data_IF_005444238829
#
_entry.id   IF_005444238829
#
_cell.length_a   1.000
_cell.length_b   1.000
_cell.length_c   1.000
_cell.angle_alpha   90.00
_cell.angle_beta   90.00
_cell.angle_gamma   90.00
#
_symmetry.space_group_name_H-M   'P 1'
#
loop_
_entity.id
_entity.type
_entity.pdbx_description
1 polymer ?
#
# COMPACT_ATOMS: atom_id res chain seq x y z
N UNK A 1 5.99 -13.93 -36.93
CA UNK A 1 5.63 -14.38 -35.52
C UNK A 1 6.14 -13.44 -34.87
N UNK A 2 5.61 -12.99 -33.95
CA UNK A 2 6.31 -11.67 -33.15
C UNK A 2 7.81 -12.11 -32.49
N UNK A 3 8.44 -11.31 -32.47
CA UNK A 3 9.79 -11.65 -31.64
C UNK A 3 10.02 -12.07 -30.18
N UNK A 4 10.55 -13.04 -29.74
CA UNK A 4 10.32 -13.43 -28.18
C UNK A 4 10.50 -12.57 -26.96
N UNK A 5 10.64 -11.20 -27.66
CA UNK A 5 10.68 -10.31 -26.04
C UNK A 5 9.25 -9.79 -26.38
N UNK A 6 8.36 -9.46 -27.85
CA UNK A 6 7.16 -9.21 -28.03
C UNK A 6 6.16 -10.10 -27.26
N UNK A 7 6.69 -11.71 -27.05
CA UNK A 7 6.32 -12.32 -27.07
C UNK A 7 6.18 -12.72 -24.75
N UNK A 8 6.83 -12.31 -24.52
CA UNK A 8 7.34 -12.38 -23.47
C UNK A 8 6.08 -11.29 -22.72
N UNK A 9 5.95 -9.92 -23.40
CA UNK A 9 5.78 -8.70 -23.27
C UNK A 9 4.22 -8.98 -22.64
N UNK A 10 3.90 -9.92 -24.15
CA UNK A 10 2.05 -10.42 -24.06
C UNK A 10 2.05 -10.92 -22.82
N UNK A 11 2.73 -11.77 -22.29
CA UNK A 11 2.24 -12.65 -20.67
C UNK A 11 2.86 -11.85 -19.72
N UNK A 12 3.73 -10.52 -19.98
CA UNK A 12 3.86 -9.89 -18.76
C UNK A 12 2.42 -9.16 -18.95
N UNK A 13 2.00 -8.59 -20.14
CA UNK A 13 0.65 -7.49 -19.78
C UNK A 13 -0.36 -8.85 -19.24
N UNK A 14 -0.63 -9.75 -20.01
CA UNK A 14 -1.67 -10.73 -19.12
C UNK A 14 -1.77 -10.87 -17.68
N UNK A 15 -0.68 -11.10 -17.15
CA UNK A 15 -0.14 -11.35 -15.95
C UNK A 15 -0.80 -10.23 -14.98
N UNK A 16 -0.21 -8.51 -15.44
CA UNK A 16 -0.34 -7.14 -14.78
C UNK A 16 -1.79 -6.97 -14.95
N UNK A 17 -2.51 -7.37 -16.21
CA UNK A 17 -3.91 -6.78 -16.28
C UNK A 17 -4.85 -8.02 -15.06
N UNK A 18 -4.84 -9.27 -15.05
CA UNK A 18 -5.13 -9.77 -13.51
C UNK A 18 -4.81 -9.44 -12.48
N UNK A 19 -3.78 -8.28 -12.55
CA UNK A 19 -3.42 -7.67 -11.09
C UNK A 19 -4.75 -6.95 -10.74
N UNK A 20 -4.43 -6.19 -12.32
CA UNK A 20 -5.47 -5.29 -11.77
C UNK A 20 -6.82 -5.35 -11.49
N UNK A 21 -7.54 -6.46 -12.10
CA UNK A 21 -8.47 -6.72 -12.23
C UNK A 21 -9.19 -7.18 -10.82
N UNK A 22 -7.68 -7.92 -10.08
CA UNK A 22 -7.76 -7.83 -8.53
C UNK A 22 -7.87 -6.90 -7.65
N UNK A 23 -7.04 -5.99 -7.82
CA UNK A 23 -7.24 -4.38 -7.14
C UNK A 23 -8.39 -4.35 -7.40
N UNK A 24 -8.98 -4.09 -8.51
CA UNK A 24 -10.61 -3.74 -8.39
C UNK A 24 -11.54 -4.44 -7.46
N UNK A 25 -11.20 -5.79 -7.82
CA UNK A 25 -12.56 -6.54 -6.63
C UNK A 25 -12.34 -6.14 -5.11
N UNK A 26 -10.55 -6.10 -4.70
CA UNK A 26 -10.09 -5.67 -3.51
C UNK A 26 -11.20 -4.61 -2.73
N UNK A 27 -11.01 -3.20 -4.14
CA UNK A 27 -11.13 -2.06 -3.96
C UNK A 27 -12.83 -2.25 -3.63
N UNK A 28 -13.65 -2.76 -4.57
CA UNK A 28 -14.91 -2.71 -4.28
C UNK A 28 -15.20 -3.78 -3.13
N UNK A 29 -15.24 -4.42 -2.31
CA UNK A 29 -14.81 -5.06 -1.76
C UNK A 29 -14.68 -4.67 0.01
N UNK A 30 -14.11 -3.57 -0.05
CA UNK A 30 -13.62 -2.59 0.90
C UNK A 30 -14.65 -1.33 0.84
N UNK A 31 -15.48 -1.19 0.15
CA UNK A 31 -15.92 0.48 -0.56
C UNK A 31 -17.72 -0.02 -0.30
N UNK A 32 -18.08 -1.10 -1.80
CA UNK A 32 -19.26 -0.99 -2.17
C UNK A 32 -20.16 -2.41 -1.58
N UNK A 33 -19.19 -3.10 -2.09
CA UNK A 33 -19.35 -4.71 -1.73
C UNK A 33 -20.96 -5.00 -0.40
N UNK A 34 -21.94 -5.46 -1.16
CA UNK A 34 -23.19 -6.06 -0.25
C UNK A 34 -22.50 -6.68 0.68
N UNK A 35 -23.30 -6.67 1.64
CA UNK A 35 -22.55 -7.75 3.01
C UNK A 35 -22.84 -9.22 2.69
N UNK A 36 -24.08 -8.97 1.75
CA UNK A 36 -24.11 -10.67 1.63
C UNK A 36 -23.33 -11.52 0.59
N UNK A 37 -22.43 -10.53 -0.26
CA UNK A 37 -21.89 -10.98 -1.30
C UNK A 37 -20.29 -11.18 -0.98
N UNK A 38 -19.88 -11.64 0.17
CA UNK A 38 -18.88 -11.84 0.55
C UNK A 38 -18.64 -13.22 0.23
N UNK A 39 -19.71 -14.27 0.22
CA UNK A 39 -19.15 -15.80 -0.32
C UNK A 39 -19.01 -15.87 -1.45
N UNK A 40 -19.39 -15.23 -2.42
CA UNK A 40 -19.31 -15.09 -3.95
C UNK A 40 -17.68 -14.13 -4.44
N UNK A 41 -17.48 -13.15 -3.73
CA UNK A 41 -16.07 -12.33 -3.89
C UNK A 41 -15.18 -13.17 -3.25
N UNK A 42 -15.25 -14.13 -2.35
CA UNK A 42 -13.76 -14.91 -2.01
C UNK A 42 -13.48 -15.72 -3.24
N UNK A 43 -14.85 -16.45 -3.79
CA UNK A 43 -14.97 -17.55 -4.86
C UNK A 43 -13.96 -16.66 -5.89
N UNK A 44 -14.29 -15.18 -6.59
CA UNK A 44 -13.70 -14.50 -7.52
C UNK A 44 -12.33 -14.31 -7.23
N UNK A 45 -12.17 -13.95 -5.79
CA UNK A 45 -10.60 -14.09 -5.75
C UNK A 45 -9.95 -14.90 -5.70
N UNK A 46 -10.45 -16.00 -4.90
CA UNK A 46 -9.72 -16.99 -5.48
C UNK A 46 -9.07 -17.74 -6.79
N UNK A 47 -10.12 -17.60 -7.43
CA UNK A 47 -9.85 -17.76 -9.36
C UNK A 47 -9.15 -17.39 -9.69
N UNK A 48 -9.17 -15.83 -9.40
CA UNK A 48 -7.85 -14.90 -10.18
C UNK A 48 -7.31 -14.84 -9.72
N UNK A 49 -6.66 -15.83 -8.04
CA UNK A 49 -5.64 -15.89 -7.79
C UNK A 49 -4.58 -17.04 -8.32
N UNK A 50 -5.35 -18.24 -8.43
CA UNK A 50 -4.70 -19.38 -8.99
C UNK A 50 -4.53 -19.12 -10.91
N UNK A 51 -5.61 -18.54 -11.21
CA UNK A 51 -5.27 -18.09 -12.56
C UNK A 51 -3.59 -17.53 -12.92
N UNK A 52 -4.09 -16.51 -12.07
CA UNK A 52 -2.54 -15.69 -11.76
C UNK A 52 -1.27 -16.36 -11.60
N UNK A 53 -1.39 -17.53 -10.51
CA UNK A 53 -0.53 -17.93 -9.65
C UNK A 53 -0.05 -18.89 -11.17
N UNK A 54 -1.13 -19.80 -11.79
CA UNK A 54 -0.69 -20.50 -12.98
C UNK A 54 0.24 -20.05 -13.97
N UNK A 55 -0.08 -18.80 -14.52
CA UNK A 55 0.57 -18.04 -15.64
C UNK A 55 1.81 -17.63 -15.11
N UNK A 56 2.23 -17.06 -13.71
CA UNK A 56 3.72 -16.67 -13.26
C UNK A 56 4.14 -17.91 -13.07
N UNK A 57 3.60 -19.58 -13.15
CA UNK A 57 4.75 -20.61 -12.98
C UNK A 57 5.01 -21.05 -14.07
N UNK A 58 3.94 -21.24 -15.33
CA UNK A 58 4.04 -21.64 -16.20
C UNK A 58 5.20 -22.22 -17.26
N UNK A 59 5.47 -23.26 -18.11
CA UNK A 59 6.68 -23.38 -18.35
C UNK A 59 6.78 -22.70 -19.61
N UNK A 60 5.86 -22.25 -20.20
CA UNK A 60 5.69 -21.12 -21.61
C UNK A 60 6.47 -19.89 -21.48
N UNK A 61 5.99 -19.38 -19.66
CA UNK A 61 6.81 -17.88 -19.62
C UNK A 61 7.92 -18.70 -19.09
N UNK A 62 8.74 -19.31 -18.51
CA UNK A 62 9.92 -19.91 -18.05
C UNK A 62 11.01 -19.68 -19.40
N UNK A 63 10.00 -20.55 -21.05
CA UNK A 63 11.16 -20.89 -21.94
C UNK A 63 11.26 -19.51 -22.72
N UNK A 64 10.09 -18.62 -22.37
CA UNK A 64 10.04 -17.11 -23.08
C UNK A 64 11.42 -16.49 -22.17
N UNK A 65 11.16 -16.52 -21.00
CA UNK A 65 12.29 -15.60 -20.25
C UNK A 65 13.57 -16.08 -20.35
N UNK A 66 14.24 -17.30 -20.66
CA UNK A 66 15.42 -18.31 -20.88
C UNK A 66 15.89 -17.73 -21.87
N UNK A 67 15.04 -17.54 -22.90
CA UNK A 67 15.20 -17.13 -24.10
C UNK A 67 15.31 -15.41 -25.15
N UNK A 68 15.14 -14.74 -24.09
CA UNK A 68 15.03 -13.50 -24.32
C UNK A 68 16.55 -12.67 -23.70
N UNK A 69 17.10 -11.81 -24.24
CA UNK A 69 18.53 -10.92 -24.03
C UNK A 69 18.13 -10.20 -23.42
N UNK A 70 18.25 -9.65 -22.35
CA UNK A 70 19.29 -7.82 -22.39
C UNK A 70 19.38 -6.93 -23.43
N UNK A 71 19.44 -5.82 -24.25
CA UNK A 71 19.92 -5.39 -24.90
C UNK A 71 20.05 -3.94 -24.29
N UNK A 72 20.44 -3.77 -23.27
CA UNK A 72 20.69 -2.37 -22.62
C UNK A 72 19.61 -1.24 -23.21
N UNK A 73 18.27 -1.57 -23.82
CA UNK A 73 17.10 -0.93 -23.63
C UNK A 73 16.44 -0.46 -22.28
N UNK A 74 16.05 0.14 -21.22
CA UNK A 74 16.24 0.43 -19.99
C UNK A 74 14.82 -0.30 -19.34
N UNK A 75 13.84 0.35 -20.18
CA UNK A 75 12.29 -0.47 -20.03
C UNK A 75 12.30 -1.80 -20.23
N UNK A 76 12.74 -2.39 -21.49
CA UNK A 76 13.02 -3.55 -22.18
C UNK A 76 13.74 -5.05 -21.19
N UNK A 77 14.82 -4.12 -20.42
CA UNK A 77 16.02 -4.86 -19.56
C UNK A 77 15.02 -5.19 -17.88
N UNK A 78 14.64 -4.02 -17.91
CA UNK A 78 13.53 -4.06 -16.36
C UNK A 78 13.04 -4.60 -16.43
N UNK A 79 11.94 -5.19 -17.95
CA UNK A 79 10.79 -5.94 -17.78
C UNK A 79 11.24 -7.37 -18.11
N UNK A 80 12.33 -7.92 -18.97
CA UNK A 80 13.07 -9.11 -18.29
C UNK A 80 13.80 -9.67 -16.98
N UNK A 81 14.74 -8.21 -16.34
CA UNK A 81 14.92 -8.62 -15.15
C UNK A 81 14.07 -8.94 -14.35
N UNK A 82 12.52 -8.08 -13.88
CA UNK A 82 12.01 -8.47 -12.80
C UNK A 82 10.34 -9.39 -12.70
N UNK A 83 10.34 -10.14 -14.72
CA UNK A 83 9.91 -11.17 -14.90
C UNK A 83 10.44 -12.61 -14.89
N UNK A 84 11.77 -12.74 -14.58
CA UNK A 84 12.71 -13.39 -14.13
C UNK A 84 12.90 -13.72 -13.00
N UNK A 85 12.84 -12.67 -11.99
CA UNK A 85 13.16 -12.39 -10.46
C UNK A 85 11.79 -12.91 -10.01
N UNK A 86 10.86 -12.59 -10.60
CA UNK A 86 9.07 -13.05 -9.83
C UNK A 86 9.11 -14.70 -10.39
N UNK A 87 9.14 -15.02 -11.59
CA UNK A 87 8.85 -16.12 -12.36
C UNK A 87 9.78 -17.35 -11.71
N UNK A 88 11.44 -16.99 -10.71
CA UNK A 88 12.26 -17.46 -10.21
C UNK A 88 12.11 -17.62 -8.73
N UNK A 89 11.40 -16.72 -8.10
CA UNK A 89 10.89 -16.67 -6.72
C UNK A 89 9.43 -17.51 -6.64
N UNK A 90 8.78 -17.59 -7.59
CA UNK A 90 7.21 -18.13 -7.15
C UNK A 90 7.55 -19.30 -7.79
N UNK A 91 8.26 -20.04 -8.74
CA UNK A 91 8.69 -21.18 -8.94
C UNK A 91 9.53 -22.14 -8.21
N UNK A 92 10.33 -21.39 -7.26
CA UNK A 92 10.83 -21.99 -5.75
C UNK A 92 9.87 -22.32 -4.80
N UNK A 93 8.79 -22.36 -4.96
CA UNK A 93 7.67 -22.53 -3.51
C UNK A 93 7.04 -23.85 -4.61
N UNK A 94 6.69 -24.87 -3.67
CA UNK A 94 6.21 -25.85 -3.87
C UNK A 94 4.56 -25.08 -3.92
N UNK A 95 3.65 -25.70 -4.81
CA UNK A 95 2.57 -25.92 -4.82
C UNK A 95 1.51 -26.20 -3.24
N UNK A 96 2.25 -27.28 -2.67
CA UNK A 96 1.19 -27.66 -1.27
C UNK A 96 1.83 -26.66 -0.29
N UNK A 97 3.25 -25.96 -0.45
CA UNK A 97 3.31 -25.02 0.61
C UNK A 97 2.18 -23.38 0.48
N UNK A 98 2.40 -23.22 -0.87
CA UNK A 98 0.86 -22.29 -1.45
C UNK A 98 0.38 -22.70 -0.90
N UNK A 99 -0.71 -23.36 -1.03
CA UNK A 99 -1.75 -23.50 -0.20
C UNK A 99 -2.01 -24.08 1.00
N UNK A 100 -0.95 -24.51 2.03
CA UNK A 100 -0.76 -24.59 3.12
C UNK A 100 -0.99 -22.98 3.78
N UNK A 101 -0.40 -22.11 3.26
CA UNK A 101 0.04 -20.57 3.15
C UNK A 101 -1.36 -19.56 3.18
N UNK A 102 -1.66 -20.20 1.81
CA UNK A 102 -3.49 -19.21 1.86
C UNK A 102 -4.84 -19.67 2.77
N UNK A 103 -4.37 -21.07 2.80
CA UNK A 103 -5.67 -21.21 4.22
C UNK A 103 -5.25 -20.81 5.70
N UNK A 104 -3.96 -21.38 5.79
CA UNK A 104 -3.58 -20.48 7.05
C UNK A 104 -3.94 -19.29 7.52
N UNK A 105 -3.34 -18.49 6.23
CA UNK A 105 -3.80 -17.06 7.07
C UNK A 105 -4.77 -16.74 6.07
N UNK A 106 -5.80 -17.25 5.70
CA UNK A 106 -7.35 -17.14 5.74
C UNK A 106 -7.99 -17.75 7.57
N UNK A 107 -7.74 -18.59 7.79
CA UNK A 107 -8.09 -19.33 8.89
C UNK A 107 -7.95 -17.84 10.52
N UNK A 108 -6.45 -17.95 10.15
CA UNK A 108 -5.85 -16.65 10.76
C UNK A 108 -6.37 -15.38 11.35
N UNK A 109 -6.84 -14.67 10.00
CA UNK A 109 -7.60 -13.62 10.01
C UNK A 109 -8.83 -13.45 10.67
N UNK A 110 -9.56 -14.68 10.10
CA UNK A 110 -10.67 -14.30 11.33
C UNK A 110 -10.59 -14.60 12.62
N UNK A 111 -9.82 -15.57 13.00
CA UNK A 111 -9.38 -16.12 14.20
C UNK A 111 -8.91 -14.57 15.00
N UNK A 112 -8.13 -13.61 14.51
CA UNK A 112 -7.68 -12.64 14.67
C UNK A 112 -8.98 -11.62 15.13
N UNK A 113 -10.23 -11.38 13.90
CA UNK A 113 -10.43 -10.37 14.06
C UNK A 113 -11.76 -10.44 15.29
N UNK A 114 -11.88 -12.17 15.85
CA UNK A 114 -12.46 -12.38 17.18
C UNK A 114 -11.26 -12.09 18.05
N UNK A 115 -10.23 -12.73 18.14
CA UNK A 115 -9.61 -12.98 19.57
C UNK A 115 -8.91 -11.26 19.91
N UNK A 116 -8.58 -10.07 18.79
CA UNK A 116 -8.88 -8.81 19.05
C UNK A 116 -10.25 -8.15 19.52
N UNK A 117 -11.08 -8.81 19.13
CA UNK A 117 -12.16 -8.09 19.92
C UNK A 117 -12.49 -8.31 21.36
N UNK A 118 -12.22 -10.05 21.55
CA UNK A 118 -12.38 -10.25 23.08
C UNK A 118 -11.15 -10.03 23.96
N UNK A 119 -10.03 -9.54 23.34
CA UNK A 119 -8.50 -9.38 23.53
C UNK A 119 -7.71 -10.71 24.28
N UNK A 120 -8.18 -11.55 23.69
CA UNK A 120 -7.74 -13.03 23.73
C UNK A 120 -7.01 -13.47 22.76
N UNK A 121 -5.68 -13.01 23.27
CA UNK A 121 -4.23 -13.84 22.37
C UNK A 121 -4.19 -15.47 22.75
N UNK A 122 -4.40 -15.73 23.77
CA UNK A 122 -4.04 -17.33 24.00
C UNK A 122 -5.51 -18.25 22.47
N UNK A 123 -6.54 -17.92 22.46
CA UNK A 123 -6.73 -17.97 21.33
C UNK A 123 -6.86 -17.98 20.00
N UNK A 124 -5.49 -17.23 19.64
CA UNK A 124 -4.86 -16.70 18.45
C UNK A 124 -3.52 -17.11 18.16
N UNK A 125 -2.94 -17.14 19.34
CA UNK A 125 -1.46 -17.70 19.65
C UNK A 125 -1.41 -19.24 18.64
N UNK A 126 -1.88 -20.15 18.26
CA UNK A 126 -1.84 -21.51 17.78
C UNK A 126 -2.08 -21.26 16.27
N UNK A 127 -2.28 -20.00 15.46
CA UNK A 127 -2.50 -19.74 14.13
C UNK A 127 -1.40 -19.04 14.31
N UNK A 128 -0.69 -17.87 14.96
CA UNK A 128 0.12 -17.48 14.56
C UNK A 128 1.41 -18.16 14.72
N UNK A 129 1.71 -18.83 15.60
CA UNK A 129 2.78 -20.19 15.53
C UNK A 129 2.86 -20.95 13.98
N UNK A 130 1.55 -21.54 13.66
CA UNK A 130 0.99 -22.28 12.62
C UNK A 130 1.74 -20.91 11.44
N UNK A 131 1.16 -20.01 11.19
CA UNK A 131 1.62 -18.57 10.05
C UNK A 131 3.23 -18.91 10.15
N UNK A 132 4.09 -18.71 11.30
CA UNK A 132 5.38 -18.54 11.55
C UNK A 132 5.93 -19.56 11.45
N UNK A 133 6.14 -20.78 10.98
CA UNK A 133 6.29 -22.37 10.91
C UNK A 133 6.18 -22.30 9.10
N UNK A 134 5.37 -21.51 8.66
CA UNK A 134 4.80 -21.69 7.37
C UNK A 134 5.51 -20.72 6.60
N UNK A 135 5.75 -19.39 7.22
CA UNK A 135 6.45 -18.39 6.75
C UNK A 135 8.17 -18.88 6.71
N UNK A 136 8.64 -19.64 7.61
CA UNK A 136 10.13 -20.24 7.80
C UNK A 136 10.38 -20.92 6.60
N UNK A 137 9.60 -21.96 6.44
CA UNK A 137 9.22 -22.52 5.13
C UNK A 137 9.73 -22.05 3.42
N UNK A 138 8.81 -21.19 3.66
CA UNK A 138 8.77 -20.38 2.36
C UNK A 138 9.94 -19.32 2.34
N UNK A 139 10.40 -18.69 3.09
CA UNK A 139 11.93 -18.28 3.32
C UNK A 139 12.86 -19.43 2.86
N UNK A 140 12.74 -20.46 3.25
CA UNK A 140 13.83 -21.38 3.39
C UNK A 140 13.83 -22.16 1.70
N UNK A 141 12.26 -22.41 1.05
CA UNK A 141 12.04 -22.86 -0.58
C UNK A 141 12.42 -21.53 -1.39
N UNK A 142 12.39 -20.27 -0.79
CA UNK A 142 13.07 -19.05 -1.84
C UNK A 142 14.10 -18.93 -2.24
N UNK A 143 14.91 -18.96 -0.85
CA UNK A 143 16.69 -19.23 -0.44
C UNK A 143 16.75 -17.80 -0.18
N UNK A 144 18.02 -17.62 0.84
CA UNK A 144 18.57 -16.44 1.08
C UNK A 144 20.22 -16.50 1.03
N UNK A 145 20.88 -15.90 1.19
CA UNK A 145 22.60 -15.40 1.31
C UNK A 145 22.66 -15.22 2.75
N UNK A 146 21.52 -14.44 3.44
CA UNK A 146 22.16 -13.58 4.88
C UNK A 146 20.95 -14.24 6.02
N UNK A 147 20.21 -13.94 6.38
CA UNK A 147 19.28 -14.52 7.78
C UNK A 147 18.21 -14.60 6.62
N UNK A 148 17.33 -15.53 6.97
CA UNK A 148 16.34 -16.02 6.74
C UNK A 148 14.89 -14.92 6.57
N UNK A 149 15.05 -14.31 7.09
CA UNK A 149 14.10 -12.82 7.27
C UNK A 149 14.20 -12.11 5.88
N UNK A 150 15.99 -12.03 5.41
CA UNK A 150 16.25 -10.92 4.27
C UNK A 150 15.27 -11.65 2.91
N UNK A 151 14.77 -12.80 2.88
CA UNK A 151 14.00 -13.62 1.95
C UNK A 151 12.31 -13.32 1.91
N UNK A 152 12.27 -13.13 3.11
CA UNK A 152 10.53 -12.51 2.81
C UNK A 152 10.78 -10.82 2.94
N UNK A 153 11.66 -10.73 3.44
CA UNK A 153 11.84 -8.72 3.44
C UNK A 153 11.79 -8.36 1.69
N UNK A 154 12.48 -8.94 1.07
CA UNK A 154 12.91 -9.06 -0.56
C UNK A 154 11.41 -9.04 -1.28
N UNK A 155 10.40 -9.79 -0.54
CA UNK A 155 9.41 -9.67 -1.27
C UNK A 155 8.36 -7.82 -1.16
N UNK A 156 8.92 -7.21 -0.49
CA UNK A 156 8.36 -5.89 0.06
C UNK A 156 9.34 -5.05 -0.18
N UNK A 157 10.75 -4.69 -0.07
CA UNK A 157 11.81 -4.29 -0.10
C UNK A 157 13.16 -4.78 -1.14
N UNK A 158 12.86 -5.01 -2.59
CA UNK A 158 13.47 -5.36 -3.23
C UNK A 158 15.16 -4.83 -3.20
N UNK A 159 16.03 -6.43 -2.38
CA UNK A 159 17.71 -6.14 -2.29
C UNK A 159 17.80 -5.31 -0.46
N UNK A 160 16.67 -5.06 0.08
CA UNK A 160 17.35 -4.61 1.51
C UNK A 160 17.77 -5.84 1.94
N UNK A 161 18.52 -5.72 2.84
CA UNK A 161 19.21 -6.64 4.02
C UNK A 161 18.88 -6.22 5.53
N UNK A 162 18.30 -7.35 6.49
CA UNK A 162 18.27 -6.97 7.81
C UNK A 162 18.90 -6.25 8.56
N UNK A 163 20.34 -6.98 8.39
CA UNK A 163 21.86 -6.04 8.98
C UNK A 163 21.69 -4.19 8.55
N UNK A 164 21.11 -3.97 7.29
CA UNK A 164 21.46 -2.50 7.16
C UNK A 164 20.00 -1.81 7.45
N UNK A 165 18.73 -2.66 7.70
CA UNK A 165 17.39 -1.81 8.19
C UNK A 165 18.02 -2.12 9.93
N UNK A 166 18.78 -2.83 10.76
CA UNK A 166 19.07 -3.02 11.75
C UNK A 166 19.83 -1.66 12.56
N UNK A 167 21.10 -1.54 11.40
CA UNK A 167 21.68 0.14 11.65
C UNK A 167 21.01 1.44 11.75
N UNK A 168 20.33 1.30 10.88
CA UNK A 168 19.48 2.35 10.45
C UNK A 168 18.48 2.90 11.59
N UNK A 169 17.91 1.82 12.22
CA UNK A 169 17.11 1.87 13.18
C UNK A 169 17.53 1.97 14.38
N UNK A 170 18.99 1.21 14.25
CA UNK A 170 20.18 2.03 15.69
C UNK A 170 19.94 3.75 15.75
N UNK A 171 20.21 4.00 14.26
CA UNK A 171 20.63 5.46 14.47
C UNK A 171 19.18 6.19 14.40
N UNK A 172 18.57 5.98 14.22
CA UNK A 172 17.19 6.20 14.31
C UNK A 172 16.88 6.28 16.20
N UNK A 173 16.97 5.09 16.54
CA UNK A 173 16.67 5.07 17.83
C UNK A 173 17.36 6.01 18.77
N UNK A 174 18.96 6.22 18.38
CA UNK A 174 19.90 7.16 18.78
C UNK A 174 19.17 8.90 19.19
N UNK A 175 18.52 8.91 17.82
CA UNK A 175 18.44 10.65 17.58
C UNK A 175 16.79 10.75 18.81
N UNK A 176 15.47 9.65 17.87
CA UNK A 176 13.96 9.95 18.18
C UNK A 176 13.64 9.39 19.89
N UNK A 177 14.49 8.85 20.53
CA UNK A 177 14.54 8.34 22.03
C UNK A 177 14.74 9.50 22.87
N UNK A 178 15.87 10.37 22.41
CA UNK A 178 15.63 11.80 23.52
C UNK A 178 14.94 13.01 23.19
N UNK A 179 14.44 12.72 21.68
CA UNK A 179 13.61 13.91 21.15
C UNK A 179 12.71 13.56 21.80
N UNK A 180 11.69 12.40 21.82
CA UNK A 180 10.48 12.18 22.34
C UNK A 180 10.47 12.18 23.35
N UNK A 181 11.62 11.70 24.50
CA UNK A 181 11.88 12.15 25.80
C UNK A 181 11.48 13.70 26.34
N UNK A 182 12.16 14.87 25.52
CA UNK A 182 12.51 16.07 25.67
C UNK A 182 11.17 16.70 25.32
N UNK A 183 10.01 16.30 24.50
CA UNK A 183 9.07 17.12 24.43
C UNK A 183 8.08 16.52 25.07
N UNK A 184 7.72 15.12 26.04
CA UNK A 184 7.28 14.57 26.80
C UNK A 184 7.60 15.37 28.03
N UNK A 185 8.48 15.89 28.18
CA UNK A 185 9.17 16.76 29.85
C UNK A 185 8.67 18.22 29.28
N UNK A 186 8.74 18.73 28.13
CA UNK A 186 8.30 19.73 27.78
C UNK A 186 7.10 20.62 28.71
N UNK A 187 7.24 21.56 29.25
CA UNK A 187 6.36 22.50 30.12
C UNK A 187 5.41 23.15 29.13
N UNK A 188 5.51 23.22 28.08
CA UNK A 188 4.49 23.64 26.61
C UNK A 188 3.99 22.65 26.62
N UNK A 189 2.33 22.77 27.03
CA UNK A 189 0.88 22.15 26.31
C UNK A 189 0.83 22.15 25.34
N UNK A 190 0.14 21.19 24.32
CA UNK A 190 -0.15 21.45 23.01
C UNK A 190 -1.84 21.54 23.53
N UNK A 191 -2.54 22.17 23.57
CA UNK A 191 -4.15 22.27 23.08
C UNK A 191 -4.56 21.97 21.70
N UNK A 192 -5.59 20.54 22.53
CA UNK A 192 -5.55 19.43 21.37
C UNK A 192 -7.17 19.82 21.00
N UNK A 193 -7.95 20.79 21.70
CA UNK A 193 -9.32 20.70 21.76
C UNK A 193 -9.96 21.35 20.16
N UNK A 194 -9.08 22.44 19.56
CA UNK A 194 -8.98 22.95 18.50
C UNK A 194 -9.51 21.67 17.93
N UNK A 195 -8.42 20.99 17.33
CA UNK A 195 -8.66 19.62 16.42
C UNK A 195 -9.65 18.55 16.25
N UNK A 196 -10.44 19.05 18.12
CA UNK A 196 -11.25 17.59 19.05
C UNK A 196 -13.02 18.69 18.89
N UNK A 197 -12.83 19.45 17.76
CA UNK A 197 -14.16 20.36 17.83
C UNK A 197 -15.41 19.59 16.78
N UNK A 198 -16.60 19.90 16.85
CA UNK A 198 -17.05 19.04 15.52
C UNK A 198 -16.86 19.49 14.26
N UNK A 199 -16.91 18.46 13.46
CA UNK A 199 -16.27 19.00 11.81
C UNK A 199 -17.11 18.00 11.27
N UNK A 200 -17.86 18.40 10.49
CA UNK A 200 -19.03 17.63 10.11
C UNK A 200 -18.38 17.29 8.40
N UNK A 201 -19.07 16.11 8.40
CA UNK A 201 -18.62 15.22 7.49
C UNK A 201 -18.55 15.28 6.26
N UNK A 202 -19.46 15.90 5.60
CA UNK A 202 -19.46 16.43 4.40
C UNK A 202 -18.43 17.80 4.36
N UNK A 203 -18.40 18.17 5.37
CA UNK A 203 -17.68 19.52 5.28
C UNK A 203 -16.08 19.04 4.57
N UNK A 204 -15.76 17.47 5.90
CA UNK A 204 -14.39 17.18 5.78
C UNK A 204 -14.09 16.21 4.50
N UNK A 205 -14.88 15.69 3.86
CA UNK A 205 -14.70 15.90 2.60
C UNK A 205 -15.02 16.67 1.45
N UNK A 206 -15.14 17.88 1.24
CA UNK A 206 -15.08 18.38 0.90
C UNK A 206 -13.63 19.11 0.70
N UNK A 207 -13.35 19.67 2.17
CA UNK A 207 -11.79 20.13 1.96
C UNK A 207 -10.87 18.78 1.27
N UNK A 208 -10.97 17.31 2.20
CA UNK A 208 -10.11 16.67 1.21
C UNK A 208 -9.94 16.69 0.20
N UNK A 209 -11.08 16.79 -0.85
CA UNK A 209 -11.37 16.90 -2.07
C UNK A 209 -10.47 18.13 -2.74
N UNK A 210 -10.53 19.16 -2.11
CA UNK A 210 -10.00 20.63 -2.42
C UNK A 210 -8.45 20.47 -2.32
N UNK A 211 -8.10 20.02 -0.90
CA UNK A 211 -6.80 19.81 -0.59
C UNK A 211 -6.16 18.85 -1.82
N UNK A 212 -6.68 17.31 -2.33
CA UNK A 212 -6.20 16.54 -3.20
C UNK A 212 -5.97 16.91 -4.41
N UNK A 213 -6.96 17.71 -4.83
CA UNK A 213 -6.83 19.16 -5.99
C UNK A 213 -5.33 19.59 -5.80
N UNK A 214 -5.21 20.40 -4.84
CA UNK A 214 -4.57 21.67 -4.65
C UNK A 214 -3.08 20.86 -4.97
N UNK A 215 -2.83 19.58 -4.58
CA UNK A 215 -1.38 18.70 -4.84
C UNK A 215 -1.53 18.01 -6.15
N UNK A 216 -2.20 18.38 -7.01
CA UNK A 216 -2.35 17.92 -8.53
C UNK A 216 -2.82 16.60 -8.67
N UNK A 217 -3.16 15.77 -7.57
CA UNK A 217 -4.29 14.43 -7.71
C UNK A 217 -5.32 14.67 -8.75
N UNK A 218 -5.58 13.77 -9.93
CA UNK A 218 -5.97 14.32 -11.22
C UNK A 218 -8.31 13.13 -10.73
N UNK A 219 -8.53 13.90 -10.27
CA UNK A 219 -9.95 13.33 -9.94
C UNK A 219 -10.19 12.96 -11.32
N UNK A 220 -9.96 13.24 -12.37
CA UNK A 220 -10.68 12.32 -14.12
C UNK A 220 -9.82 11.12 -13.86
N UNK A 221 -8.59 10.69 -13.63
CA UNK A 221 -8.11 9.48 -13.50
C UNK A 221 -7.96 8.67 -12.07
N UNK A 222 -9.02 9.44 -11.08
CA UNK A 222 -8.72 8.81 -9.97
C UNK A 222 -10.07 9.43 -8.80
N UNK A 223 -10.48 8.63 -7.77
CA UNK A 223 -11.37 9.58 -6.45
C UNK A 223 -11.64 8.73 -5.61
N UNK A 224 -11.89 9.90 -5.15
CA UNK A 224 -11.70 9.22 -3.52
C UNK A 224 -13.16 8.77 -2.74
N UNK A 225 -12.71 7.46 -1.99
CA UNK A 225 -14.13 7.02 -1.37
C UNK A 225 -14.02 6.62 0.03
N UNK A 226 -15.10 6.23 0.98
CA UNK A 226 -14.87 5.60 2.13
C UNK A 226 -14.74 4.30 2.40
N UNK A 227 -13.94 3.97 3.37
CA UNK A 227 -13.23 2.92 3.79
C UNK A 227 -13.48 2.61 5.57
N UNK A 228 -13.53 1.48 5.78
CA UNK A 228 -12.97 0.94 7.07
C UNK A 228 -11.44 1.64 7.37
N UNK A 229 -10.58 1.33 6.85
CA UNK A 229 -9.38 1.54 6.82
C UNK A 229 -8.96 2.14 5.47
N UNK A 230 -8.52 3.44 5.31
CA UNK A 230 -7.75 4.24 4.70
C UNK A 230 -6.35 3.33 3.55
N UNK A 231 -7.09 3.27 2.12
CA UNK A 231 -5.68 2.72 1.26
C UNK A 231 -6.24 4.01 -0.17
N UNK A 232 -4.75 3.21 -0.84
CA UNK A 232 -4.49 3.39 -2.23
C UNK A 232 -4.65 2.46 -3.01
N UNK A 233 -5.46 2.35 -3.75
CA UNK A 233 -4.84 1.26 -5.13
C UNK A 233 -5.00 1.44 -6.45
N UNK A 234 -4.18 1.14 -7.39
CA UNK A 234 -4.15 1.62 -9.08
C UNK A 234 -4.92 0.08 -9.96
N UNK A 235 -5.71 0.51 -10.68
CA UNK A 235 -5.75 -0.56 -11.67
C UNK A 235 -5.02 0.22 -12.78
N UNK A 236 -4.04 0.63 -13.02
CA UNK A 236 -3.09 1.74 -14.04
C UNK A 236 -3.63 2.97 -13.56
N UNK A 237 -2.23 3.86 -14.39
CA UNK A 237 -1.94 5.34 -13.97
C UNK A 237 -2.66 6.25 -14.06
N UNK A 238 -4.01 5.45 -14.86
CA UNK A 238 -5.78 6.38 -15.23
C UNK A 238 -6.57 5.76 -14.45
N UNK A 239 -6.59 5.16 -13.61
CA UNK A 239 -7.54 4.80 -12.73
C UNK A 239 -6.84 4.31 -11.26
N UNK A 240 -6.65 5.56 -10.39
CA UNK A 240 -6.11 5.44 -9.16
C UNK A 240 -7.16 5.95 -8.30
N UNK A 241 -7.20 4.84 -7.15
CA UNK A 241 -8.83 5.19 -6.24
C UNK A 241 -8.11 5.25 -4.81
N UNK A 242 -8.29 6.21 -4.14
CA UNK A 242 -7.91 6.63 -2.57
C UNK A 242 -9.41 6.13 -1.84
N UNK A 243 -9.06 5.92 -0.59
CA UNK A 243 -10.22 5.45 0.32
C UNK A 243 -10.12 6.74 1.82
N UNK A 244 -10.84 7.20 2.45
CA UNK A 244 -10.82 7.45 3.80
C UNK A 244 -11.76 6.88 5.04
N UNK A 245 -11.49 7.83 5.76
CA UNK A 245 -12.50 7.37 6.92
C UNK A 245 -12.46 8.79 7.52
N UNK A 246 -13.94 9.30 7.75
CA UNK A 246 -14.04 10.79 8.86
C UNK A 246 -14.70 10.50 9.93
N UNK A 247 -14.10 11.48 11.17
CA UNK A 247 -14.55 11.60 12.07
C UNK A 247 -15.08 12.94 12.54
N UNK A 248 -16.62 13.12 13.00
CA UNK A 248 -16.74 14.56 13.36
C UNK A 248 -16.14 14.98 14.06
N UNK A 249 -15.89 14.28 15.17
CA UNK A 249 -14.93 14.71 16.70
C UNK A 249 -13.51 14.92 16.22
N UNK A 250 -12.94 14.50 15.33
CA UNK A 250 -11.48 15.02 14.79
C UNK A 250 -11.11 15.26 13.49
N UNK A 251 -10.38 16.35 13.72
CA UNK A 251 -9.94 17.02 12.35
C UNK A 251 -8.94 16.02 11.42
N UNK A 252 -8.35 15.78 11.94
CA UNK A 252 -6.68 15.03 11.98
C UNK A 252 -6.72 13.62 11.08
N UNK A 253 -7.75 12.77 11.20
CA UNK A 253 -7.78 11.87 10.62
C UNK A 253 -7.42 11.69 9.08
N UNK A 254 -8.77 12.26 8.86
CA UNK A 254 -9.81 12.29 7.19
C UNK A 254 -8.63 13.30 6.87
N UNK A 255 -8.31 14.34 6.95
CA UNK A 255 -7.33 15.30 6.14
C UNK A 255 -5.97 15.00 5.89
N UNK A 256 -5.27 14.63 7.07
CA UNK A 256 -3.89 13.55 6.85
C UNK A 256 -4.19 12.18 6.27
N UNK A 257 -4.91 11.73 6.50
CA UNK A 257 -5.38 10.46 6.01
C UNK A 257 -5.31 10.57 4.23
N UNK A 258 -6.36 11.51 3.82
CA UNK A 258 -6.28 11.86 2.24
C UNK A 258 -4.84 12.50 2.24
N UNK A 259 -4.15 13.27 2.66
CA UNK A 259 -2.77 13.65 2.09
C UNK A 259 -1.63 12.82 1.74
N UNK A 260 -1.96 11.34 3.02
CA UNK A 260 -0.99 10.23 2.84
C UNK A 260 -1.51 9.45 1.77
N UNK A 261 -3.00 8.85 1.34
CA UNK A 261 -3.54 8.09 0.59
C UNK A 261 -3.26 8.72 -0.79
N UNK A 262 -3.31 10.15 -1.25
CA UNK A 262 -3.26 10.61 -2.60
C UNK A 262 -1.81 11.30 -2.59
N UNK A 263 -0.55 10.88 -1.61
CA UNK A 263 0.95 10.92 -1.83
C UNK A 263 1.00 9.60 -2.51
N UNK A 264 0.76 8.38 -2.22
CA UNK A 264 0.78 7.38 -2.94
C UNK A 264 -0.19 7.59 -4.53
N UNK A 265 -1.20 8.20 -4.61
CA UNK A 265 -1.81 8.46 -5.42
C UNK A 265 -1.22 9.17 -6.70
N UNK A 266 -0.46 9.79 -5.99
CA UNK A 266 0.02 10.70 -6.89
C UNK A 266 1.44 10.16 -7.48
N UNK A 267 2.28 8.94 -6.42
CA UNK A 267 3.19 8.44 -7.59
C UNK A 267 2.36 7.68 -8.40
N UNK A 268 1.92 6.47 -8.60
CA UNK A 268 0.56 5.55 -9.41
C UNK A 268 0.07 6.67 -10.19
N UNK A 269 -0.21 7.75 -10.60
CA UNK A 269 -0.70 8.94 -11.59
C UNK A 269 0.26 8.93 -12.39
N UNK A 270 1.47 9.18 -11.59
CA UNK A 270 3.07 9.75 -12.34
C UNK A 270 4.01 8.64 -12.94
N UNK A 271 3.75 7.37 -13.04
CA UNK A 271 3.80 6.48 -13.59
C UNK A 271 3.53 6.34 -15.42
N UNK A 272 4.69 6.07 -15.86
CA UNK A 272 4.09 6.03 -17.40
C UNK A 272 3.19 5.14 -18.62
N UNK A 273 2.05 5.78 -18.55
CA UNK A 273 0.78 5.13 -18.87
C UNK A 273 1.58 3.86 -20.12
N UNK A 274 2.70 4.22 -20.88
CA UNK A 274 3.04 3.71 -21.99
C UNK A 274 3.78 1.96 -21.78
N UNK A 275 4.05 1.84 -20.07
CA UNK A 275 4.30 1.13 -19.50
C UNK A 275 3.66 0.28 -18.56
N UNK A 276 2.14 0.80 -18.60
CA UNK A 276 0.68 -0.02 -17.79
C UNK A 276 1.02 -1.79 -18.11
N UNK A 277 0.46 -2.29 -16.65
CA UNK A 277 0.72 -3.60 -16.98
C UNK A 277 1.88 -4.39 -16.90
N UNK A 278 3.38 -3.66 -16.78
CA UNK A 278 4.65 -3.96 -16.95
C UNK A 278 5.35 -3.67 -15.90
N UNK A 279 6.48 -4.81 -15.14
CA UNK A 279 7.16 -4.49 -14.32
C UNK A 279 8.29 -2.89 -14.42
N UNK A 280 8.20 -2.40 -15.12
CA UNK A 280 8.31 -0.84 -15.36
C UNK A 280 7.54 -0.03 -15.50
N UNK A 281 6.04 -0.83 -15.66
CA UNK A 281 4.96 0.69 -15.13
C UNK A 281 4.28 0.71 -13.66
N UNK A 282 5.09 -0.17 -12.58
CA UNK A 282 4.75 -0.16 -11.70
C UNK A 282 5.89 0.29 -10.15
N UNK A 283 4.68 0.99 -9.33
CA UNK A 283 5.81 1.46 -8.27
C UNK A 283 6.96 0.40 -7.70
N UNK A 284 7.96 0.55 -7.25
CA UNK A 284 9.61 -0.09 -7.30
C UNK A 284 9.32 -0.70 -5.67
N UNK A 285 8.57 0.01 -5.12
CA UNK A 285 8.42 -0.58 -3.56
C UNK A 285 7.98 -0.35 -2.81
N UNK A 286 7.81 -0.59 -1.79
CA UNK A 286 6.56 -0.45 -0.41
C UNK A 286 7.25 1.02 -0.24
N UNK A 287 8.83 1.20 0.23
CA UNK A 287 9.55 1.93 0.94
C UNK A 287 9.33 3.26 0.44
N UNK A 288 10.09 2.85 -1.02
CA UNK A 288 9.59 4.45 -2.09
C UNK A 288 7.72 4.45 -1.86
N UNK A 289 7.21 3.74 -2.20
CA UNK A 289 5.73 4.28 -2.43
C UNK A 289 5.39 5.28 -0.92
N UNK A 290 5.95 4.43 0.36
CA UNK A 290 5.08 4.91 1.97
C UNK A 290 5.95 6.55 1.69
N UNK A 291 7.75 6.76 0.55
CA UNK A 291 7.87 8.01 1.00
C UNK A 291 6.98 8.94 0.21
N UNK A 292 6.46 8.27 -0.88
CA UNK A 292 5.55 9.48 -0.93
C UNK A 292 4.45 10.29 -0.48
N UNK A 293 3.63 8.89 0.29
CA UNK A 293 2.30 9.33 1.10
C UNK A 293 3.23 10.29 2.17
N UNK A 294 4.52 9.61 3.17
CA UNK A 294 4.86 10.85 4.07
C UNK A 294 5.30 11.82 3.61
N UNK A 295 5.70 12.22 2.50
CA UNK A 295 6.18 13.27 2.04
C UNK A 295 5.07 14.32 1.76
N UNK A 296 4.31 13.78 1.41
CA UNK A 296 2.53 14.52 1.32
C UNK A 296 1.43 14.71 2.18
N UNK A 297 2.08 13.78 3.27
CA UNK A 297 1.07 13.70 3.95
C UNK A 297 1.79 14.91 5.62
N UNK A 298 3.47 14.25 5.59
CA UNK A 298 4.27 15.24 6.36
C UNK A 298 5.15 16.21 6.22
N UNK A 299 5.67 16.23 4.83
CA UNK A 299 6.50 17.14 4.76
C UNK A 299 6.08 18.38 4.16
N UNK A 300 4.94 18.30 3.66
CA UNK A 300 4.18 18.99 3.03
C UNK A 300 3.14 19.34 3.99
N UNK A 301 1.75 18.42 4.06
CA UNK A 301 0.81 18.43 4.82
C UNK A 301 1.06 18.90 6.31
N UNK A 302 1.99 18.72 7.30
CA UNK A 302 1.87 19.54 8.20
C UNK A 302 3.07 20.13 8.44
N UNK A 303 3.87 21.05 7.18
CA UNK A 303 3.99 22.41 7.48
C UNK A 303 3.75 23.59 7.04
N UNK A 304 3.74 24.52 7.61
CA UNK A 304 3.75 26.17 8.38
C UNK A 304 3.17 26.36 6.82
N UNK A 305 4.53 26.25 5.75
CA UNK A 305 3.63 26.60 4.97
C UNK A 305 2.34 26.49 4.37
N UNK A 306 2.42 24.76 4.26
CA UNK A 306 1.10 24.48 3.75
C UNK A 306 -0.01 24.85 4.42
N UNK A 307 -0.17 25.53 5.34
CA UNK A 307 -1.33 25.86 6.01
C UNK A 307 -1.47 27.49 6.49
N UNK A 308 -0.29 27.93 6.26
CA UNK A 308 -0.43 29.91 5.78
C UNK A 308 -0.90 30.03 4.55
N UNK A 309 -0.99 28.40 3.30
CA UNK A 309 -2.12 28.62 2.32
C UNK A 309 -3.13 28.82 2.12
N UNK A 310 -3.57 27.18 2.89
CA UNK A 310 -4.64 26.75 3.36
C UNK A 310 -5.79 26.78 4.35
N UNK A 311 -5.27 27.21 5.20
CA UNK A 311 -6.01 27.70 6.09
C UNK A 311 -7.63 28.40 6.38
N UNK A 312 -7.41 29.64 5.98
CA UNK A 312 -8.24 30.59 5.23
C UNK A 312 -9.39 29.62 5.03
N UNK A 313 -9.05 28.88 3.69
CA UNK A 313 -10.16 28.22 3.66
C UNK A 313 -10.67 26.96 4.13
N UNK A 314 -9.96 26.56 5.52
CA UNK A 314 -10.18 25.49 6.01
C UNK A 314 -11.52 26.29 7.42
N UNK A 315 -11.18 27.30 7.61
CA UNK A 315 -11.97 28.02 8.56
C UNK A 315 -13.19 28.45 7.27
N UNK A 316 -13.22 28.42 5.85
CA UNK A 316 -14.65 28.54 5.20
C UNK A 316 -15.25 27.17 5.09
N UNK A 317 -14.27 26.27 5.53
CA UNK A 317 -15.12 25.29 5.55
C UNK A 317 -15.59 24.79 6.81
N UNK A 318 -15.10 25.45 7.59
CA UNK A 318 -15.28 25.16 9.22
C UNK A 318 -15.59 26.34 10.02
N UNK A 319 -16.24 27.57 9.77
CA UNK A 319 -16.67 28.59 10.34
C UNK A 319 -16.87 28.92 12.05
N UNK A 320 -17.30 27.38 12.37
CA UNK A 320 -18.09 27.14 13.80
C UNK A 320 -16.91 26.29 14.46
N UNK A 321 -16.12 26.11 13.84
CA UNK A 321 -14.65 25.22 14.52
C UNK A 321 -13.55 25.92 14.76
N UNK A 322 -13.40 26.78 13.59
CA UNK A 322 -12.16 27.38 13.01
C UNK A 322 -12.10 28.97 13.10
N UNK A 323 -13.58 30.01 12.90
CA UNK A 323 -13.64 30.73 12.50
C UNK A 323 -13.37 32.11 13.34
N UNK A 324 -12.97 31.63 14.83
CA UNK A 324 -11.97 32.37 15.87
C UNK A 324 -10.70 31.63 16.27
N UNK A 325 -10.37 30.88 15.21
CA UNK A 325 -9.28 30.55 15.47
C UNK A 325 -7.91 31.41 14.59
N UNK A 326 -6.80 31.53 14.91
CA UNK A 326 -5.64 32.17 14.07
C UNK A 326 -5.05 30.88 13.71
N UNK A 327 -4.24 31.06 13.06
CA UNK A 327 -3.09 29.70 12.48
C UNK A 327 -2.36 29.32 13.50
N UNK A 328 -2.17 30.08 14.43
CA UNK A 328 -0.83 30.14 14.68
C UNK A 328 -1.17 29.22 16.19
N UNK A 329 -2.82 29.01 16.56
CA UNK A 329 -2.84 28.32 17.35
C UNK A 329 -3.48 27.27 17.09
N UNK A 330 -3.67 26.70 15.46
CA UNK A 330 -4.42 25.70 15.13
C UNK A 330 -2.93 24.65 14.56
#
# INVERSE_FOLDING_TARGET
MPDKYTQLLGKIIEIGRLTAVDALIQWDQDTYMPQKGVNARAEMCAQIAITSHQLQTSDALGELISNVEETGEPARDTNIREAKRNYERASRLPSELVEQLSRASSLAKSAWAQARQENDFPAFAPHLDGLLKLARQKADAIGFEGERYDALMDEYEPGARSAEIGELFKSLRGALVPLVQSIANSTNPIDDEIIRRHYPEAAQEALCKHLASAICFDFTAGRLDRSVHPFCTSMGPRDVRVTTRFDERFFSPAIFGVLHEVGHGLYEQGLDPAHQFTPMGTATSLGIHESQSRLWENMVGRSLAFWKHHYATAQEYFPEALGDVPLEAF
#
